data_IF_816607194119
#
_entry.id   IF_816607194119
#
_cell.length_a   1.000
_cell.length_b   1.000
_cell.length_c   1.000
_cell.angle_alpha   90.00
_cell.angle_beta   90.00
_cell.angle_gamma   90.00
#
_symmetry.space_group_name_H-M   'P 1'
#
loop_
_entity.id
_entity.type
_entity.pdbx_description
1 polymer ?
#
# COMPACT_ATOMS: atom_id res chain seq x y z
N UNK A 1 -1.44 -8.80 23.75
CA UNK A 1 -1.74 -8.24 22.25
C UNK A 1 -2.82 -7.61 22.47
N UNK A 2 -2.80 -6.48 21.19
CA UNK A 2 -4.39 -5.54 21.60
C UNK A 2 -5.08 -5.49 20.22
N UNK A 3 -5.90 -5.40 20.18
CA UNK A 3 -7.02 -5.32 18.92
C UNK A 3 -6.66 -4.19 17.89
N UNK A 4 -5.66 -3.37 18.38
CA UNK A 4 -5.59 -2.23 17.31
C UNK A 4 -3.76 -2.72 16.07
N UNK A 5 -3.52 -4.12 16.82
CA UNK A 5 -2.26 -4.67 16.12
C UNK A 5 -3.04 -5.59 15.04
N UNK A 6 -3.88 -6.32 15.49
CA UNK A 6 -4.54 -7.63 14.92
C UNK A 6 -5.32 -6.83 13.61
N UNK A 7 -5.49 -5.12 13.53
CA UNK A 7 -6.29 -4.24 12.21
C UNK A 7 -5.39 -4.05 11.34
N UNK A 8 -3.74 -3.83 11.66
CA UNK A 8 -3.09 -3.49 10.75
C UNK A 8 -2.62 -4.43 10.47
N UNK A 9 -2.20 -5.45 10.47
CA UNK A 9 -2.33 -6.97 10.44
C UNK A 9 -3.16 -7.18 9.38
N UNK A 10 -4.22 -7.08 9.37
CA UNK A 10 -5.37 -7.96 8.43
C UNK A 10 -5.11 -6.60 7.18
N UNK A 11 -4.69 -5.31 7.36
CA UNK A 11 -4.94 -4.28 6.21
C UNK A 11 -3.71 -4.88 5.73
N UNK A 12 -2.50 -5.37 5.85
CA UNK A 12 -0.94 -5.35 5.16
C UNK A 12 -1.57 -6.76 4.44
N UNK A 13 -2.10 -7.65 5.44
CA UNK A 13 -2.45 -8.91 4.35
C UNK A 13 -3.41 -9.09 3.49
N UNK A 14 -4.29 -8.08 3.53
CA UNK A 14 -5.39 -7.44 2.53
C UNK A 14 -4.55 -7.17 1.09
N UNK A 15 -3.86 -5.86 1.45
CA UNK A 15 -3.01 -5.04 0.28
C UNK A 15 -1.95 -6.42 -0.29
N UNK A 16 -1.63 -7.06 0.56
CA UNK A 16 -1.00 -8.54 -0.31
C UNK A 16 -1.23 -9.06 -0.99
N UNK A 17 -2.61 -9.32 -0.63
CA UNK A 17 -3.42 -10.63 -1.40
C UNK A 17 -4.10 -10.00 -2.35
N UNK A 18 -3.93 -8.72 -2.83
CA UNK A 18 -4.88 -7.83 -3.61
C UNK A 18 -3.75 -7.32 -4.43
N UNK A 19 -2.42 -7.41 -4.46
CA UNK A 19 -1.00 -7.30 -4.77
C UNK A 19 -0.48 -8.57 -5.54
N UNK A 20 -1.05 -9.83 -5.21
CA UNK A 20 -0.71 -10.94 -5.07
C UNK A 20 -1.21 -11.88 -6.48
N UNK A 21 -3.30 -11.03 -6.58
CA UNK A 21 -4.15 -11.54 -7.34
C UNK A 21 -3.66 -10.47 -8.86
N UNK A 22 -3.34 -9.80 -8.35
CA UNK A 22 -3.38 -8.39 -10.00
C UNK A 22 -2.05 -9.31 -10.33
N UNK A 23 -0.66 -9.36 -10.11
CA UNK A 23 0.57 -10.19 -9.99
C UNK A 23 0.11 -11.42 -10.96
N UNK A 24 -0.74 -12.19 -10.22
CA UNK A 24 -0.87 -13.48 -11.04
C UNK A 24 -2.06 -13.49 -12.31
N UNK A 25 -2.84 -12.35 -12.17
CA UNK A 25 -3.69 -12.04 -13.28
C UNK A 25 -2.81 -11.26 -14.54
N UNK A 26 -1.73 -10.89 -14.35
CA UNK A 26 -0.25 -10.70 -15.39
C UNK A 26 0.01 -9.52 -15.69
N UNK A 27 -1.44 -8.42 -14.88
CA UNK A 27 -0.96 -7.07 -14.83
C UNK A 27 0.35 -6.41 -14.91
N UNK A 28 0.48 -5.57 -15.79
CA UNK A 28 1.71 -4.72 -15.80
C UNK A 28 1.83 -3.51 -14.64
N UNK A 29 0.77 -2.90 -13.93
CA UNK A 29 0.65 -1.58 -12.38
C UNK A 29 -0.34 -2.38 -12.13
N UNK A 30 0.07 -1.90 -10.75
CA UNK A 30 -1.01 -2.23 -9.64
C UNK A 30 -0.69 -0.85 -8.39
N UNK A 31 -2.25 -0.04 -8.44
CA UNK A 31 -2.02 1.10 -7.61
C UNK A 31 -3.02 1.28 -6.57
N UNK A 32 -2.34 0.34 -5.37
CA UNK A 32 -3.58 0.40 -4.53
C UNK A 32 -3.75 1.76 -3.44
N UNK A 33 -4.79 2.06 -3.03
CA UNK A 33 -5.29 3.44 -2.21
C UNK A 33 -4.81 2.84 -1.18
N UNK A 34 -3.81 3.70 0.15
CA UNK A 34 -3.75 3.25 1.41
C UNK A 34 -4.08 4.13 2.53
N UNK A 35 -4.49 4.47 3.45
CA UNK A 35 -4.95 4.93 4.17
C UNK A 35 -3.44 5.55 4.65
N UNK A 36 -3.25 6.96 5.07
CA UNK A 36 -2.07 7.67 5.28
C UNK A 36 -2.47 8.53 6.36
N UNK A 37 -2.06 8.36 7.19
CA UNK A 37 -2.23 9.19 8.68
C UNK A 37 -2.08 10.71 8.30
N UNK A 38 -2.22 11.78 9.16
CA UNK A 38 -2.50 12.86 8.84
C UNK A 38 -0.76 13.62 9.31
N UNK A 39 -0.47 12.87 10.78
CA UNK A 39 0.69 13.27 11.09
C UNK A 39 2.03 12.90 10.60
N UNK A 40 1.73 12.27 8.84
CA UNK A 40 2.76 11.46 8.69
C UNK A 40 4.22 10.59 8.77
N UNK A 41 4.26 10.50 10.05
CA UNK A 41 4.94 9.16 11.18
C UNK A 41 4.43 8.86 11.02
N UNK A 42 4.48 7.12 10.67
CA UNK A 42 3.87 5.75 10.78
C UNK A 42 3.89 5.75 12.69
N UNK A 43 2.46 6.00 12.74
CA UNK A 43 1.80 5.51 14.67
C UNK A 43 2.05 3.96 14.86
N UNK A 44 3.51 3.50 15.21
CA UNK A 44 3.33 2.03 15.65
C UNK A 44 2.33 1.67 16.55
N UNK A 45 1.92 0.01 15.88
CA UNK A 45 0.02 0.01 16.44
C UNK A 45 -0.91 0.89 15.91
N UNK A 46 -0.44 1.71 15.00
CA UNK A 46 -1.40 2.62 14.54
C UNK A 46 -2.20 1.97 13.49
N UNK A 47 -3.32 1.49 12.37
CA UNK A 47 -4.30 1.42 11.43
C UNK A 47 -3.51 2.41 10.23
N UNK A 48 -2.68 2.18 10.21
CA UNK A 48 -1.48 2.97 8.73
C UNK A 48 -0.28 2.88 8.75
N UNK A 49 0.03 2.12 8.91
CA UNK A 49 1.76 1.98 8.44
C UNK A 49 1.75 1.63 6.80
N UNK A 50 1.96 2.79 6.44
CA UNK A 50 1.88 2.84 4.67
C UNK A 50 3.26 1.74 4.44
N UNK A 51 4.57 2.12 5.07
CA UNK A 51 5.59 1.51 4.74
C UNK A 51 5.15 -0.10 4.72
N UNK A 52 4.71 -0.45 6.20
CA UNK A 52 4.79 -2.16 5.91
C UNK A 52 3.26 -2.76 4.44
N UNK A 53 2.23 -1.67 4.31
CA UNK A 53 1.48 -2.49 2.86
C UNK A 53 2.30 -2.18 1.92
N UNK A 54 3.31 -1.02 2.17
CA UNK A 54 3.89 -1.08 0.76
C UNK A 54 5.32 -2.13 0.37
N UNK A 55 5.96 -2.69 1.39
CA UNK A 55 6.68 -3.56 1.98
C UNK A 55 5.99 -4.88 1.24
N UNK A 56 4.61 -4.98 1.69
CA UNK A 56 4.20 -5.93 1.43
C UNK A 56 3.81 -6.22 0.02
N UNK A 57 3.44 -5.09 -0.86
CA UNK A 57 3.51 -5.40 -2.31
C UNK A 57 4.80 -5.76 -2.91
N UNK A 58 5.99 -4.91 -2.54
CA UNK A 58 7.18 -5.50 -2.91
C UNK A 58 7.41 -6.66 -2.73
N UNK A 59 7.10 -7.47 -1.67
CA UNK A 59 7.27 -8.61 -1.09
C UNK A 59 6.98 -10.10 -2.34
N UNK A 60 6.10 -9.08 -3.13
CA UNK A 60 5.48 -9.71 -4.24
C UNK A 60 6.31 -9.96 -5.44
N UNK A 61 6.98 -8.81 -5.54
CA UNK A 61 8.06 -9.15 -6.80
C UNK A 61 7.55 -7.79 -7.50
N UNK A 62 6.32 -6.79 -7.43
CA UNK A 62 6.09 -5.53 -8.09
C UNK A 62 7.20 -4.47 -7.44
N UNK A 63 7.93 -3.23 -8.06
CA UNK A 63 8.57 -2.63 -7.86
C UNK A 63 7.82 -0.79 -7.65
N UNK A 64 7.93 -0.48 -7.13
CA UNK A 64 7.50 0.78 -6.68
C UNK A 64 8.18 1.72 -7.37
N UNK A 65 7.68 2.28 -8.52
CA UNK A 65 7.91 3.45 -9.40
C UNK A 65 7.50 4.69 -9.21
N UNK A 66 6.61 5.66 -8.47
CA UNK A 66 5.92 6.94 -7.75
C UNK A 66 4.99 6.68 -6.67
N UNK A 67 5.39 7.40 -5.99
CA UNK A 67 4.09 7.65 -4.95
C UNK A 67 3.52 9.11 -4.49
N UNK A 68 2.11 9.52 -4.58
CA UNK A 68 1.49 10.43 -3.97
C UNK A 68 1.14 10.34 -2.88
N UNK A 69 0.66 11.64 -2.03
CA UNK A 69 -0.45 11.60 -0.88
C UNK A 69 -1.85 12.47 -1.35
N UNK A 70 -2.48 11.90 -1.25
CA UNK A 70 -3.84 12.81 -1.39
C UNK A 70 -5.05 13.14 -0.52
N UNK A 71 -5.71 14.23 -0.29
CA UNK A 71 -6.47 14.54 0.47
C UNK A 71 -8.05 14.05 -0.11
N UNK A 72 -9.00 13.22 0.33
CA UNK A 72 -10.25 13.48 0.27
C UNK A 72 -11.18 14.37 0.50
N UNK A 73 -12.55 14.21 0.04
CA UNK A 73 -13.38 15.27 0.03
C UNK A 73 -13.40 16.14 1.60
N UNK A 74 -12.70 15.49 2.21
CA UNK A 74 -13.27 15.26 3.92
C UNK A 74 -12.12 15.22 4.33
N UNK A 75 -10.84 15.54 3.77
CA UNK A 75 -9.72 16.19 4.17
C UNK A 75 -8.67 14.76 5.02
N UNK A 76 -9.29 13.52 4.58
CA UNK A 76 -8.57 12.22 4.59
C UNK A 76 -7.18 12.18 4.05
N UNK A 77 -6.07 11.80 4.10
CA UNK A 77 -4.97 11.66 3.88
C UNK A 77 -4.90 9.98 3.41
N UNK A 78 -4.46 10.04 2.07
CA UNK A 78 -4.18 8.84 1.60
C UNK A 78 -3.15 8.88 0.87
N UNK A 79 -2.15 7.94 0.79
CA UNK A 79 -1.43 7.28 -0.15
C UNK A 79 -1.64 6.66 -1.79
N UNK A 80 -1.45 7.10 -2.73
CA UNK A 80 -1.77 6.64 -3.89
C UNK A 80 0.18 6.32 -4.38
N UNK A 81 0.51 4.78 -4.02
CA UNK A 81 1.97 4.45 -4.74
C UNK A 81 1.36 3.66 -6.43
N UNK A 82 2.26 3.54 -7.18
CA UNK A 82 2.30 3.55 -8.13
C UNK A 82 3.24 2.21 -8.14
N UNK A 83 3.06 0.97 -8.33
CA UNK A 83 4.10 -0.34 -8.69
C UNK A 83 3.94 -0.59 -9.84
N UNK A 84 5.15 -0.97 -10.85
CA UNK A 84 5.22 -1.60 -11.66
C UNK A 84 5.76 -3.12 -11.85
N UNK A 85 5.44 -3.81 -13.13
CA UNK A 85 6.38 -5.08 -13.02
C UNK A 85 8.18 -4.90 -13.48
N UNK A 86 8.71 -5.37 -12.93
CA UNK A 86 10.11 -5.31 -13.91
C UNK A 86 10.09 -5.76 -14.82
N UNK A 87 11.20 -4.98 -15.66
CA UNK A 87 11.24 -4.86 -17.47
C UNK A 87 10.03 -4.01 -18.16
N UNK A 88 9.08 -3.80 -17.32
CA UNK A 88 8.07 -2.83 -17.89
C UNK A 88 8.11 -1.00 -17.47
N UNK A 89 8.45 -0.48 -18.57
CA UNK A 89 8.83 0.99 -18.26
C UNK A 89 7.32 1.51 -18.37
N UNK A 90 7.36 2.53 -17.48
CA UNK A 90 6.17 3.24 -16.93
C UNK A 90 6.33 4.15 -18.22
N UNK A 91 5.57 4.67 -19.17
CA UNK A 91 5.42 5.85 -20.13
C UNK A 91 4.66 6.95 -20.15
#
# INVERSE_FOLDING_TARGET
MGIRDERSAMLVGGVRREAEAAWDAGHDLHAPVLPYPPSGRAIPGGGGDVAAMAEAVLAVGWRLHTWTVVADGRGRMKAAPLFVRPGVEAR
#
